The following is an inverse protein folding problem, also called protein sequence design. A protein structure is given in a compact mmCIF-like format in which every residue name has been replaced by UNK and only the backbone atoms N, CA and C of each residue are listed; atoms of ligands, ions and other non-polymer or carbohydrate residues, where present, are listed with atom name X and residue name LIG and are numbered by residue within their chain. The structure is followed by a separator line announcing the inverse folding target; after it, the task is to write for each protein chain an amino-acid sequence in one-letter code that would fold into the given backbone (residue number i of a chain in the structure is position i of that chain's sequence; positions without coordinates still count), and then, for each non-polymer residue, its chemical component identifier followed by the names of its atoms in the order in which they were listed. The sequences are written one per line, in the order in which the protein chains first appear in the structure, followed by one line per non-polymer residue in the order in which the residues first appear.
data_IF_645149488614
#
_entry.id   IF_645149488614
#
_cell.length_a   1.000
_cell.length_b   1.000
_cell.length_c   1.000
_cell.angle_alpha   90.00
_cell.angle_beta   90.00
_cell.angle_gamma   90.00
#
_symmetry.space_group_name_H-M   'P 1'
#
loop_
_entity.id
_entity.type
_entity.pdbx_description
1 polymer ?
#
# COMPACT_ATOMS: atom_id res chain seq x y z
N UNK A 1 22.62 -3.08 -12.33
CA UNK A 1 21.31 -3.77 -11.75
C UNK A 1 20.42 -3.82 -11.80
N UNK A 2 20.01 -5.33 -12.09
CA UNK A 2 18.85 -5.58 -12.19
C UNK A 2 17.50 -4.90 -11.40
N UNK A 3 16.52 -4.08 -11.89
CA UNK A 3 15.34 -3.54 -11.25
C UNK A 3 14.46 -5.31 -10.30
N UNK A 4 14.60 -5.44 -9.49
CA UNK A 4 14.37 -6.43 -9.07
C UNK A 4 12.92 -6.39 -8.31
N UNK A 5 12.02 -5.31 -8.82
CA UNK A 5 10.30 -4.45 -8.88
C UNK A 5 10.14 -4.23 -10.31
N UNK A 6 9.12 -5.20 -10.46
CA UNK A 6 8.57 -4.15 -12.10
C UNK A 6 7.98 -3.10 -12.03
N UNK A 7 8.21 -2.01 -13.25
CA UNK A 7 7.73 -0.91 -13.66
C UNK A 7 6.42 -1.27 -13.97
N UNK A 8 5.18 -0.81 -13.30
CA UNK A 8 5.44 0.75 -12.37
C UNK A 8 5.46 0.84 -11.03
N UNK A 9 5.54 -0.62 -10.31
CA UNK A 9 5.16 -0.69 -8.65
C UNK A 9 6.40 0.31 -8.34
N UNK A 10 7.76 -0.30 -8.75
CA UNK A 10 8.80 0.01 -8.17
C UNK A 10 8.50 2.05 -7.68
N UNK A 11 8.04 2.82 -8.80
CA UNK A 11 8.36 4.29 -8.65
C UNK A 11 7.22 4.57 -7.74
N UNK A 12 5.83 4.06 -8.04
CA UNK A 12 4.69 4.00 -7.15
C UNK A 12 5.06 3.87 -5.58
N UNK A 13 6.23 2.97 -5.29
CA UNK A 13 6.10 2.39 -4.03
C UNK A 13 7.19 4.27 -3.80
N UNK A 14 7.78 4.17 -3.94
CA UNK A 14 8.84 5.58 -3.71
C UNK A 14 8.28 6.48 -3.75
N UNK A 15 6.93 6.68 -4.38
CA UNK A 15 6.26 8.21 -4.50
C UNK A 15 5.08 8.08 -3.22
N UNK A 16 4.71 6.41 -3.27
CA UNK A 16 3.84 6.80 -2.04
C UNK A 16 4.90 6.50 -0.24
N UNK A 17 5.84 5.91 -0.36
CA UNK A 17 6.88 6.53 0.93
C UNK A 17 6.80 7.90 1.15
N UNK A 18 7.21 8.87 -0.18
CA UNK A 18 7.18 9.69 -0.10
C UNK A 18 5.99 11.10 0.16
N UNK A 19 5.03 10.59 -0.33
CA UNK A 19 3.84 11.60 -0.09
C UNK A 19 3.13 10.79 1.15
N UNK A 20 3.18 9.78 1.64
CA UNK A 20 3.12 9.65 3.02
C UNK A 20 3.80 10.21 4.70
N UNK A 21 5.42 9.96 4.02
CA UNK A 21 6.06 10.84 5.13
C UNK A 21 5.85 12.45 4.99
N UNK A 22 5.45 12.40 3.73
CA UNK A 22 5.60 14.54 3.48
C UNK A 22 3.76 14.62 4.75
N UNK A 23 3.05 13.80 4.61
CA UNK A 23 1.76 13.89 5.51
C UNK A 23 2.45 13.91 6.37
N UNK A 24 2.80 13.04 7.22
CA UNK A 24 3.40 12.55 8.51
C UNK A 24 4.29 14.02 8.96
N UNK A 25 5.12 14.49 7.99
CA UNK A 25 5.79 16.05 8.39
C UNK A 25 4.64 17.03 8.75
N UNK A 26 4.13 17.61 7.55
CA UNK A 26 3.07 18.72 7.63
C UNK A 26 2.23 18.37 8.73
N UNK A 27 1.76 17.26 9.49
CA UNK A 27 0.77 16.89 10.14
C UNK A 27 1.50 17.31 11.63
N UNK A 28 2.55 16.95 11.75
CA UNK A 28 3.64 16.70 13.02
C UNK A 28 3.43 18.53 13.13
N UNK A 29 3.44 19.71 12.26
CA UNK A 29 2.80 20.80 13.00
C UNK A 29 1.68 21.20 13.72
N UNK A 30 0.76 20.32 13.62
CA UNK A 30 -0.28 20.29 13.60
C UNK A 30 -0.75 19.36 14.93
N UNK A 31 0.30 18.42 15.54
CA UNK A 31 -0.74 17.71 15.91
C UNK A 31 -1.29 17.77 17.35
N UNK A 32 -0.80 19.10 18.36
CA UNK A 32 -0.96 19.82 19.34
C UNK A 32 -2.84 20.33 19.65
N UNK A 33 -3.57 19.95 18.09
CA UNK A 33 -4.56 20.68 18.07
C UNK A 33 -5.60 20.00 18.00
N UNK A 34 -5.40 18.63 17.85
CA UNK A 34 -6.64 17.38 18.25
C UNK A 34 -5.89 16.25 18.44
N UNK A 35 -6.32 15.58 19.27
CA UNK A 35 -6.10 14.05 19.31
C UNK A 35 -6.18 13.03 17.92
N UNK A 36 -7.21 13.35 17.13
CA UNK A 36 -7.96 12.97 16.06
C UNK A 36 -7.13 12.66 14.68
N UNK A 37 -5.88 13.34 14.67
CA UNK A 37 -4.89 13.72 14.57
C UNK A 37 -3.87 12.45 14.40
N UNK A 38 -3.88 11.77 15.64
CA UNK A 38 -2.99 10.09 15.97
C UNK A 38 -3.35 9.36 15.16
N UNK A 39 -4.24 9.75 14.41
CA UNK A 39 -4.74 8.53 13.44
C UNK A 39 -3.48 8.44 12.42
N UNK A 40 -3.24 9.82 11.90
CA UNK A 40 -1.86 9.90 10.50
C UNK A 40 -0.71 8.91 11.08
N UNK A 41 -0.26 9.13 12.05
CA UNK A 41 1.30 8.47 12.44
C UNK A 41 1.17 7.05 12.22
N UNK A 42 -0.33 6.57 12.68
CA UNK A 42 -0.53 5.02 13.21
C UNK A 42 -0.64 4.78 11.10
N UNK A 43 -1.38 5.10 10.73
CA UNK A 43 -1.37 4.72 8.93
C UNK A 43 -0.41 4.63 8.08
N UNK A 44 1.19 5.74 8.65
CA UNK A 44 2.12 5.94 8.63
C UNK A 44 2.93 4.90 8.19
N UNK A 45 2.56 3.95 9.85
CA UNK A 45 3.58 2.72 10.51
C UNK A 45 3.20 1.52 10.01
N UNK A 46 1.88 1.67 9.57
CA UNK A 46 1.28 0.59 8.93
C UNK A 46 1.21 0.38 7.23
N UNK A 47 1.40 1.58 6.80
CA UNK A 47 1.47 1.66 5.41
C UNK A 47 3.65 1.79 5.43
N UNK A 48 4.14 1.95 5.78
CA UNK A 48 5.90 1.56 6.37
C UNK A 48 6.06 -0.06 6.13
N UNK A 49 5.46 -0.59 7.26
CA UNK A 49 6.19 -2.10 7.42
C UNK A 49 5.24 -2.57 6.41
N UNK A 50 4.19 -2.66 5.66
CA UNK A 50 3.52 -3.19 4.20
C UNK A 50 4.50 -2.97 3.46
N UNK A 51 5.06 -1.59 3.29
CA UNK A 51 5.91 -1.33 2.03
C UNK A 51 7.53 -2.19 2.24
N UNK A 52 7.90 -1.99 3.83
CA UNK A 52 9.27 -2.22 4.08
C UNK A 52 9.10 -4.12 3.81
N UNK A 53 7.84 -5.00 4.10
CA UNK A 53 7.58 -6.61 3.71
C UNK A 53 7.82 -6.71 2.23
N UNK A 54 7.33 -6.17 1.90
CA UNK A 54 7.15 -5.74 0.03
C UNK A 54 8.51 -5.77 -0.11
N UNK A 55 9.06 -4.57 -0.35
CA UNK A 55 10.94 -4.87 -0.50
C UNK A 55 11.61 -5.56 -0.31
N UNK A 56 11.27 -6.23 0.94
CA UNK A 56 12.21 -7.22 1.83
C UNK A 56 11.88 -8.44 0.89
N UNK A 57 11.07 -8.35 0.40
CA UNK A 57 10.31 -10.11 -0.22
C UNK A 57 10.93 -9.78 -1.91
N UNK A 58 10.98 -8.94 -2.58
CA UNK A 58 11.33 -8.40 -3.49
C UNK A 58 12.61 -8.65 -3.57
N UNK A 59 13.74 -8.53 -2.71
CA UNK A 59 14.75 -8.86 -3.35
C UNK A 59 15.35 -10.35 -2.63
N UNK A 60 14.55 -11.01 -1.94
CA UNK A 60 14.74 -12.63 -1.48
C UNK A 60 14.22 -13.59 -2.77
N UNK A 61 13.28 -12.55 -3.60
CA UNK A 61 12.79 -13.85 -4.40
C UNK A 61 12.84 -13.92 -5.78
N UNK A 62 13.52 -14.89 -6.57
CA UNK A 62 13.92 -15.08 -7.73
C UNK A 62 12.91 -14.28 -8.86
N UNK A 63 13.44 -14.04 -9.74
CA UNK A 63 12.47 -12.96 -10.53
C UNK A 63 12.23 -13.53 -11.67
N UNK A 64 12.91 -14.69 -12.10
CA UNK A 64 12.83 -14.89 -13.90
C UNK A 64 11.11 -16.19 -13.65
N UNK A 65 10.73 -16.52 -12.10
CA UNK A 65 8.98 -17.11 -12.78
C UNK A 65 8.27 -15.96 -12.46
N UNK A 66 7.97 -15.21 -11.71
CA UNK A 66 7.41 -14.33 -10.80
C UNK A 66 7.19 -15.45 -9.55
N UNK A 67 6.67 -14.51 -8.54
CA UNK A 67 6.52 -15.22 -6.82
C UNK A 67 5.20 -14.81 -6.97
N UNK A 68 4.35 -16.22 -6.11
CA UNK A 68 2.70 -16.12 -5.97
C UNK A 68 3.27 -15.45 -4.30
N UNK A 69 4.46 -15.55 -3.19
CA UNK A 69 4.39 -15.26 -1.93
C UNK A 69 4.64 -13.37 -1.78
N UNK A 70 5.41 -13.16 -2.98
CA UNK A 70 4.96 -11.44 -3.32
C UNK A 70 4.31 -11.05 -3.10
N UNK A 71 3.39 -11.40 -4.20
CA UNK A 71 1.88 -11.33 -4.43
C UNK A 71 0.83 -12.24 -3.51
N UNK A 72 1.19 -12.31 -2.28
CA UNK A 72 -0.08 -13.16 -1.60
C UNK A 72 -0.95 -12.49 -1.21
N UNK A 73 -1.93 -13.35 -0.66
CA UNK A 73 -3.14 -12.98 -0.30
C UNK A 73 -3.24 -11.52 0.21
N UNK A 74 -2.53 -12.10 1.49
CA UNK A 74 -2.59 -11.07 2.87
C UNK A 74 -1.90 -9.80 2.26
N UNK A 75 -0.83 -9.86 1.64
CA UNK A 75 -0.15 -8.43 1.77
C UNK A 75 -1.17 -7.80 0.39
N UNK A 76 -1.34 -8.11 -0.67
CA UNK A 76 -3.09 -7.41 -1.33
C UNK A 76 -4.01 -6.90 -0.68
N UNK A 77 -4.20 -7.97 0.77
CA UNK A 77 -5.41 -7.47 1.73
C UNK A 77 -4.88 -6.88 2.11
N UNK A 78 -3.64 -6.20 2.95
CA UNK A 78 -2.96 -5.78 3.69
C UNK A 78 -2.88 -4.26 2.93
N UNK A 79 -2.49 -3.77 1.70
CA UNK A 79 -2.66 -3.25 0.59
C UNK A 79 -4.30 -2.04 0.51
N UNK A 80 -4.71 -3.02 0.51
CA UNK A 80 -6.61 -3.00 0.63
C UNK A 80 -6.87 -1.85 1.76
N UNK A 81 -6.40 -2.97 2.99
CA UNK A 81 -6.73 -2.31 4.80
C UNK A 81 -6.10 -0.91 4.76
N UNK A 82 -4.35 -1.06 3.93
CA UNK A 82 -4.04 0.75 4.01
C UNK A 82 -4.15 1.81 2.99
N UNK A 83 -5.37 1.20 2.10
CA UNK A 83 -6.07 2.42 1.55
C UNK A 83 -7.22 2.60 1.99
N UNK A 84 -7.79 1.88 2.87
CA UNK A 84 -9.17 1.89 3.65
C UNK A 84 -8.39 2.74 5.04
N UNK A 85 -7.57 2.87 5.73
CA UNK A 85 -6.80 3.82 6.48
C UNK A 85 -6.54 4.96 5.86
N UNK A 86 -6.23 5.10 5.18
CA UNK A 86 -5.67 6.19 4.30
C UNK A 86 -6.87 6.97 4.09
N UNK A 87 -8.18 6.62 3.92
CA UNK A 87 -9.12 7.05 3.21
C UNK A 87 -9.86 7.66 4.40
N UNK A 88 -9.46 6.76 5.90
CA UNK A 88 -10.28 7.29 7.04
C UNK A 88 -9.12 8.44 8.09
N UNK A 89 -7.87 8.48 7.57
CA UNK A 89 -7.29 9.98 7.71
C UNK A 89 -7.97 10.73 6.78
N UNK A 90 -7.85 10.77 5.38
CA UNK A 90 -8.24 11.88 4.76
C UNK A 90 -9.71 12.51 5.07
N UNK A 91 -10.43 11.38 5.68
CA UNK A 91 -11.80 12.51 6.26
C UNK A 91 -11.18 13.07 7.00
N UNK A 92 -10.93 12.87 8.16
CA UNK A 92 -10.55 13.17 9.69
C UNK A 92 -10.15 14.19 9.30
N UNK A 93 -8.53 14.71 8.67
CA UNK A 93 -8.16 15.72 8.40
C UNK A 93 -8.82 16.45 7.63
N UNK A 94 -10.16 16.35 6.34
CA UNK A 94 -11.31 17.43 5.87
C UNK A 94 -11.90 17.54 6.85
N UNK A 95 -12.04 16.59 8.06
CA UNK A 95 -13.31 17.21 8.97
C UNK A 95 -12.30 18.41 10.00
N UNK A 96 -11.11 18.12 10.12
CA UNK A 96 -10.50 19.03 10.81
C UNK A 96 -10.63 20.39 9.67
N UNK A 97 -10.13 20.29 8.83
CA UNK A 97 -9.85 21.60 7.88
C UNK A 97 -10.77 22.42 7.82
N UNK A 98 -12.57 21.42 7.43
CA UNK A 98 -13.83 22.66 7.65
C UNK A 98 -13.97 22.91 9.36
N UNK A 99 -13.68 22.24 10.64
CA UNK A 99 -14.04 22.71 11.43
C UNK A 99 -12.96 23.80 11.79
N UNK A 100 -11.30 23.58 11.46
CA UNK A 100 -10.92 25.11 11.74
C UNK A 100 -11.49 26.57 10.71
N UNK A 101 -11.70 26.21 9.27
CA UNK A 101 -11.97 27.41 8.71
C UNK A 101 -13.44 27.72 9.21
N UNK A 102 -14.18 27.19 9.86
CA UNK A 102 -15.21 27.56 10.63
C UNK A 102 -15.33 28.12 12.18
N UNK A 103 -14.12 28.24 12.57
CA UNK A 103 -13.41 28.77 14.03
C UNK A 103 -14.16 27.62 15.16
N UNK A 104 -14.05 26.43 14.90
CA UNK A 104 -14.85 25.42 15.88
C UNK A 104 -13.62 25.14 16.70
N UNK A 105 -12.36 25.53 16.44
CA UNK A 105 -10.75 24.86 17.13
C UNK A 105 -10.38 25.79 17.57
N UNK A 106 -10.94 26.31 19.23
CA UNK A 106 -10.00 27.48 19.34
C UNK A 106 -8.89 27.33 19.79
N UNK A 107 -7.99 26.35 19.85
CA UNK A 107 -6.37 25.77 20.47
C UNK A 107 -5.77 26.17 18.75
N UNK A 108 -6.20 25.91 17.69
CA UNK A 108 -5.54 26.27 16.57
C UNK A 108 -4.55 27.07 16.39
N UNK A 109 -3.47 27.36 16.24
CA UNK A 109 -2.78 28.43 15.35
C UNK A 109 -3.20 29.00 14.17
N UNK A 110 -3.56 30.42 14.15
CA UNK A 110 -4.19 30.89 12.88
C UNK A 110 -3.46 30.51 11.95
N UNK A 111 -1.88 30.97 11.75
CA UNK A 111 -0.87 30.54 10.89
C UNK A 111 -0.88 29.09 10.17
N UNK A 112 -1.20 28.11 10.79
CA UNK A 112 -1.12 26.61 10.70
C UNK A 112 -2.45 26.12 9.37
N UNK A 113 -3.38 26.67 9.39
CA UNK A 113 -4.60 26.37 7.87
C UNK A 113 -4.42 25.55 7.27
N UNK A 114 -3.03 26.12 6.23
CA UNK A 114 -2.35 25.62 5.15
C UNK A 114 -1.76 24.02 5.28
N UNK A 115 -1.07 23.58 6.63
CA UNK A 115 -0.74 22.47 6.72
C UNK A 115 -1.60 21.35 6.77
N UNK A 116 -2.69 21.69 7.33
CA UNK A 116 -3.69 20.84 7.42
C UNK A 116 -4.60 20.50 6.20
N UNK A 117 -4.47 21.64 5.50
CA UNK A 117 -5.47 21.66 3.78
C UNK A 117 -3.84 20.95 2.94
N UNK A 118 -2.58 21.05 3.01
CA UNK A 118 -2.01 20.45 2.22
C UNK A 118 -1.91 19.09 2.49
N UNK A 119 -1.61 18.41 3.44
CA UNK A 119 -2.10 17.41 4.75
C UNK A 119 -3.17 16.38 4.07
N UNK A 120 -4.36 17.33 3.99
CA UNK A 120 -5.65 16.67 3.42
C UNK A 120 -5.48 16.30 1.88
N UNK A 121 -4.65 17.43 0.81
CA UNK A 121 -4.67 17.36 -0.23
C UNK A 121 -4.22 15.64 -0.86
N UNK A 122 -2.60 15.86 0.20
CA UNK A 122 -1.57 14.59 -0.03
C UNK A 122 -1.76 13.35 0.30
N UNK A 123 -2.69 13.37 1.52
CA UNK A 123 -3.46 12.11 2.38
C UNK A 123 -4.41 11.30 0.94
N UNK A 124 -4.83 12.32 0.17
CA UNK A 124 -5.93 11.53 -0.71
C UNK A 124 -5.17 11.45 -1.91
N UNK A 125 -4.14 12.10 -2.02
CA UNK A 125 -3.31 11.31 -3.41
C UNK A 125 -2.63 9.95 -2.92
N UNK A 126 -2.06 9.76 -1.62
CA UNK A 126 -1.44 8.89 -1.29
C UNK A 126 -2.67 7.67 -1.06
N UNK A 127 -4.03 7.41 -0.77
CA UNK A 127 -4.82 6.93 -0.57
C UNK A 127 -5.61 6.27 -1.82
N UNK A 128 -5.10 6.96 -3.26
CA UNK A 128 -4.94 7.02 -4.62
C UNK A 128 -4.03 6.15 -5.14
N UNK A 129 -3.14 5.90 -4.93
CA UNK A 129 -1.91 5.85 -4.62
C UNK A 129 -1.89 4.11 -4.32
N UNK A 130 -2.06 4.24 -2.77
CA UNK A 130 -2.45 2.57 -2.54
C UNK A 130 -3.44 1.81 -3.55
N UNK A 131 -4.49 2.54 -3.25
CA UNK A 131 -5.57 1.88 -4.23
C UNK A 131 -5.14 1.00 -5.88
N UNK A 132 -4.22 2.24 -6.43
CA UNK A 132 -3.56 1.58 -7.71
C UNK A 132 -2.50 0.56 -7.54
N UNK A 133 -2.10 0.63 -5.96
CA UNK A 133 -0.64 -0.77 -6.00
C UNK A 133 -1.64 -1.75 -5.98
N UNK A 134 -2.95 -1.62 -4.78
CA UNK A 134 -3.21 -3.27 -4.65
C UNK A 134 -4.04 -3.62 -5.46
N UNK A 135 -4.53 -2.40 -6.87
CA UNK A 135 -5.26 -3.35 -7.92
C UNK A 135 -4.03 -3.83 -8.90
N UNK A 136 -3.16 -3.07 -8.85
CA UNK A 136 -2.04 -3.48 -10.24
C UNK A 136 -1.50 -5.11 -9.07
N UNK A 137 -1.33 -5.01 -8.29
CA UNK A 137 -1.06 -6.31 -7.27
C UNK A 137 -1.59 -7.38 -7.25
N UNK A 138 -3.25 -7.13 -7.40
CA UNK A 138 -4.05 -8.08 -7.19
C UNK A 138 -3.99 -8.72 -9.07
N UNK A 139 -3.87 -7.89 -9.61
CA UNK A 139 -3.97 -8.04 -11.59
C UNK A 139 -3.17 -9.19 -11.59
N UNK A 140 -1.58 -8.77 -11.42
CA UNK A 140 -0.50 -9.52 -11.25
C UNK A 140 -0.32 -11.00 -10.75
N UNK A 141 -0.85 -11.12 -9.57
CA UNK A 141 -1.18 -12.28 -8.96
C UNK A 141 -2.42 -13.38 -9.67
N UNK A 142 -3.40 -12.65 -10.31
CA UNK A 142 -4.31 -13.23 -10.97
C UNK A 142 -3.25 -14.00 -12.26
N UNK A 143 -2.89 -13.10 -12.93
CA UNK A 143 -2.09 -13.14 -13.90
C UNK A 143 -1.49 -14.59 -13.61
N UNK A 144 -0.39 -14.78 -12.47
CA UNK A 144 0.70 -15.63 -12.13
C UNK A 144 -0.45 -17.14 -11.93
N UNK A 145 -1.73 -16.62 -11.45
CA UNK A 145 -2.43 -17.89 -10.74
C UNK A 145 -2.75 -18.94 -12.27
N UNK A 146 -2.96 -17.97 -13.67
CA UNK A 146 -3.49 -18.50 -13.97
C UNK A 146 -2.34 -18.92 -15.39
N UNK A 147 -1.18 -18.74 -15.11
CA UNK A 147 0.11 -18.70 -15.57
C UNK A 147 0.12 -20.72 -14.83
N UNK A 148 0.61 -20.32 -13.89
CA UNK A 148 0.75 -21.53 -13.36
C UNK A 148 -0.46 -22.91 -13.79
N UNK A 149 -1.51 -22.34 -13.82
CA UNK A 149 -2.66 -23.22 -14.33
C UNK A 149 -2.52 -24.09 -15.35
N UNK A 150 -2.01 -23.53 -16.45
CA UNK A 150 -1.45 -23.85 -17.95
C UNK A 150 -0.32 -23.96 -18.25
N UNK A 151 0.58 -23.71 -16.44
CA UNK A 151 1.96 -24.40 -17.29
C UNK A 151 2.14 -25.89 -17.27
N UNK A 152 2.57 -26.61 -18.26
CA UNK A 152 2.70 -27.98 -18.87
C UNK A 152 4.07 -28.22 -17.74
N UNK A 153 2.52 -29.70 -17.04
CA UNK A 153 4.07 -30.60 -16.08
C UNK A 153 4.09 -31.93 -16.92
N UNK A 154 5.43 -32.03 -17.54
CA UNK A 154 6.15 -33.02 -17.83
C UNK A 154 5.94 -33.82 -16.88
N UNK A 155 4.88 -34.92 -16.98
CA UNK A 155 5.00 -35.93 -15.71
C UNK A 155 3.21 -36.15 -15.36
N UNK A 156 2.85 -35.21 -15.87
CA UNK A 156 1.17 -35.24 -15.24
C UNK A 156 0.03 -36.26 -15.84
N UNK A 157 0.82 -36.86 -16.52
CA UNK A 157 0.52 -37.93 -17.75
C UNK A 157 1.12 -38.95 -17.96
N UNK A 158 2.11 -39.46 -16.69
CA UNK A 158 2.68 -40.61 -16.84
C UNK A 158 1.69 -41.36 -16.43
N UNK A 159 0.93 -42.38 -16.82
CA UNK A 159 -0.45 -43.02 -16.48
C UNK A 159 0.35 -44.48 -16.17
N UNK A 160 0.49 -44.48 -14.28
CA UNK A 160 0.42 -45.33 -13.66
C UNK A 160 -0.46 -46.88 -14.48
N UNK A 161 -0.15 -47.27 -15.71
CA UNK A 161 -0.40 -48.77 -16.02
C UNK A 161 0.59 -49.55 -15.27
N UNK A 162 -0.02 -49.93 -13.73
CA UNK A 162 1.09 -51.62 -13.37
C UNK A 162 0.52 -52.57 -14.37
N UNK A 163 1.89 -52.86 -15.06
CA UNK A 163 1.88 -54.00 -15.53
C UNK A 163 1.75 -54.90 -14.51
N UNK A 164 0.83 -55.88 -14.08
CA UNK A 164 0.76 -57.27 -13.14
C UNK A 164 1.68 -57.82 -14.07
N UNK A 165 2.41 -58.44 -13.24
CA UNK A 165 4.04 -59.74 -13.73
C UNK A 165 3.18 -60.94 -13.46
N UNK A 166 1.87 -61.59 -14.22
CA UNK A 166 2.53 -62.92 -13.95
C UNK A 166 3.06 -63.80 -13.78
#
# INVERSE_FOLDING_TARGET
MNNTIPYPQFPLLCISILASSFVLAVTAFVFSVSHLLWIVPVTFIITFLLHAVFFVLANTEDQTTGSLRLYSATLIAGFFFATAAWAASTIVLVVCAVRLLKGLLPDAPQDRHWAIITASAISLIETGLLAALAVQAYKFRQQLRYREKWKWRAGATSSQWSIAQT
#
